data_IF_121809621884
#
_entry.id   IF_121809621884
#
_cell.length_a   1.000
_cell.length_b   1.000
_cell.length_c   1.000
_cell.angle_alpha   90.00
_cell.angle_beta   90.00
_cell.angle_gamma   90.00
#
_symmetry.space_group_name_H-M   'P 1'
#
loop_
_entity.id
_entity.type
_entity.pdbx_description
1 polymer ?
#
# COMPACT_ATOMS: atom_id res chain seq x y z
N UNK A 1 -9.87 -10.98 1.74
CA UNK A 1 -9.52 -10.67 3.01
C UNK A 1 -8.61 -10.75 3.64
N UNK A 2 -7.56 -11.46 3.25
CA UNK A 2 -6.18 -11.80 3.83
C UNK A 2 -5.52 -10.14 3.47
N UNK A 3 -5.40 -9.55 2.77
CA UNK A 3 -4.84 -8.08 2.47
C UNK A 3 -5.15 -7.31 3.55
N UNK A 4 -3.94 -7.00 4.39
CA UNK A 4 -4.55 -5.94 5.76
C UNK A 4 -3.53 -4.67 4.98
N UNK A 5 -3.47 -3.18 5.54
CA UNK A 5 -2.78 -2.52 5.67
C UNK A 5 -1.39 -2.93 6.24
N UNK A 6 -0.29 -2.99 5.18
CA UNK A 6 1.09 -3.15 5.78
C UNK A 6 1.44 -4.81 5.92
N UNK A 7 0.45 -5.87 6.70
CA UNK A 7 0.90 -7.03 6.10
C UNK A 7 -0.35 -8.00 5.69
N UNK A 8 0.29 -9.13 5.07
CA UNK A 8 -0.57 -10.21 5.06
C UNK A 8 -1.41 -11.10 6.05
N UNK A 9 -2.37 -11.48 6.86
CA UNK A 9 -2.89 -12.68 7.27
C UNK A 9 -2.44 -14.23 7.02
N UNK A 10 -1.59 -14.61 7.48
CA UNK A 10 -1.45 -15.96 7.44
C UNK A 10 -2.05 -16.61 6.26
N UNK A 11 -1.94 -17.53 4.92
CA UNK A 11 -3.07 -18.00 4.47
C UNK A 11 -3.49 -19.36 5.27
N UNK A 12 -5.25 -19.50 5.22
CA UNK A 12 -5.56 -20.52 5.60
C UNK A 12 -5.35 -21.89 4.58
N UNK A 13 -5.41 -22.07 2.89
CA UNK A 13 -5.64 -22.73 1.93
C UNK A 13 -3.48 -22.63 0.86
N UNK A 14 -3.21 -23.06 0.28
CA UNK A 14 -2.88 -23.19 -0.15
C UNK A 14 -2.77 -23.94 -1.66
N UNK A 15 -2.49 -23.05 -2.62
CA UNK A 15 -2.65 -24.12 -3.94
C UNK A 15 -1.70 -24.49 -4.79
N UNK A 16 -1.81 -25.51 -5.08
CA UNK A 16 -0.73 -26.03 -5.89
C UNK A 16 -0.59 -25.67 -7.42
N UNK A 17 0.38 -24.36 -7.50
CA UNK A 17 0.81 -24.04 -8.85
C UNK A 17 1.27 -24.56 -9.89
N UNK A 18 0.31 -25.28 -10.90
CA UNK A 18 0.58 -25.60 -11.98
C UNK A 18 0.50 -24.88 -13.04
N UNK A 19 1.40 -24.25 -13.69
CA UNK A 19 1.26 -22.92 -14.88
C UNK A 19 0.27 -23.67 -16.15
N UNK A 20 -0.13 -24.64 -16.23
CA UNK A 20 -0.82 -24.97 -17.40
C UNK A 20 -2.26 -25.32 -17.00
N UNK A 21 -2.20 -25.54 -15.79
CA UNK A 21 -4.04 -25.07 -15.27
C UNK A 21 -4.44 -23.78 -14.76
N UNK A 22 -3.73 -22.77 -15.28
CA UNK A 22 -4.00 -21.21 -15.02
C UNK A 22 -4.02 -20.68 -16.94
N UNK A 23 -5.37 -20.18 -16.79
CA UNK A 23 -4.91 -19.39 -17.98
C UNK A 23 -4.98 -17.93 -18.09
N UNK A 24 -4.31 -17.28 -17.39
CA UNK A 24 -3.55 -16.18 -16.96
C UNK A 24 -2.57 -16.08 -15.57
N UNK A 25 -1.47 -15.93 -16.12
CA UNK A 25 -0.37 -16.24 -15.13
C UNK A 25 0.76 -14.64 -15.79
N UNK A 26 0.95 -14.21 -14.80
CA UNK A 26 2.66 -13.22 -15.11
C UNK A 26 3.62 -14.28 -15.65
N UNK A 27 4.76 -13.95 -15.52
CA UNK A 27 6.06 -14.26 -15.86
C UNK A 27 6.22 -14.79 -14.27
N UNK A 28 7.15 -15.74 -13.94
CA UNK A 28 7.57 -16.34 -12.70
C UNK A 28 8.73 -15.59 -12.15
N UNK A 29 9.12 -14.38 -12.69
CA UNK A 29 9.80 -13.41 -12.34
C UNK A 29 9.12 -12.40 -11.50
N UNK A 30 7.77 -12.08 -12.19
CA UNK A 30 7.02 -11.54 -10.65
C UNK A 30 6.58 -11.83 -9.71
N UNK A 31 5.87 -13.47 -10.20
CA UNK A 31 5.68 -13.80 -8.89
C UNK A 31 6.36 -14.07 -7.48
N UNK A 32 7.96 -14.20 -8.21
CA UNK A 32 8.89 -14.18 -6.86
C UNK A 32 9.86 -12.77 -6.29
N UNK A 33 9.55 -11.73 -7.17
CA UNK A 33 10.17 -10.75 -6.99
C UNK A 33 9.67 -10.49 -5.34
N UNK A 34 10.91 -10.30 -4.59
CA UNK A 34 10.83 -10.13 -3.33
C UNK A 34 11.69 -8.44 -2.58
N UNK A 35 11.24 -7.83 -2.21
CA UNK A 35 10.04 -7.85 -1.53
C UNK A 35 9.09 -7.10 -2.55
N UNK A 36 7.94 -7.58 -2.64
CA UNK A 36 6.63 -6.70 -3.62
C UNK A 36 5.33 -6.30 -2.75
N UNK A 37 5.01 -5.24 -2.99
CA UNK A 37 3.65 -5.02 -2.87
C UNK A 37 2.54 -5.10 -3.78
N UNK A 38 1.87 -5.83 -2.38
CA UNK A 38 0.41 -7.01 -3.13
C UNK A 38 -0.88 -5.39 -2.76
N UNK A 39 -1.84 -5.16 -3.35
CA UNK A 39 -2.81 -4.35 -3.15
C UNK A 39 -4.39 -5.10 -3.64
N UNK A 40 -5.33 -4.74 -2.47
CA UNK A 40 -7.05 -5.26 -2.92
C UNK A 40 -7.40 -4.49 -4.58
N UNK A 41 -8.20 -5.08 -5.27
CA UNK A 41 -8.23 -4.56 -6.27
C UNK A 41 -9.74 -4.13 -6.20
N UNK A 42 -10.20 -4.37 -4.80
CA UNK A 42 -11.39 -3.63 -4.76
C UNK A 42 -11.60 -3.22 -3.63
N UNK A 43 -11.73 -1.86 -2.99
CA UNK A 43 -11.63 -1.78 -1.75
C UNK A 43 -12.35 -0.28 -1.80
N UNK A 44 -12.89 0.50 -0.81
CA UNK A 44 -13.02 2.02 -0.33
C UNK A 44 -12.25 2.62 0.57
N UNK A 45 -10.83 1.81 0.17
CA UNK A 45 -9.93 3.15 0.66
C UNK A 45 -8.30 1.95 0.21
N UNK A 46 -7.65 2.63 -0.13
CA UNK A 46 -6.32 2.10 -0.43
C UNK A 46 -5.80 1.08 0.61
N UNK A 47 -5.37 0.03 0.40
CA UNK A 47 -4.93 -1.43 1.14
C UNK A 47 -4.00 -1.83 0.29
N UNK A 48 -2.64 -1.96 0.70
CA UNK A 48 -1.38 -2.12 0.12
C UNK A 48 -0.55 -2.87 1.30
N UNK A 49 -0.29 -3.88 1.29
CA UNK A 49 0.97 -4.94 1.92
C UNK A 49 2.05 -4.89 1.28
N UNK A 50 3.15 -5.46 2.30
CA UNK A 50 4.39 -6.55 2.03
C UNK A 50 4.25 -7.38 1.90
N UNK A 51 4.99 -8.42 0.82
CA UNK A 51 4.87 -9.44 0.12
C UNK A 51 6.50 -9.71 0.74
N UNK A 52 6.83 -10.08 1.38
CA UNK A 52 8.32 -10.64 1.49
C UNK A 52 9.09 -11.88 1.25
N UNK A 53 8.19 -12.74 0.74
CA UNK A 53 8.86 -14.46 0.82
C UNK A 53 8.97 -14.86 -0.76
N UNK A 54 8.38 -13.67 -1.48
CA UNK A 54 8.16 -14.05 -3.44
C UNK A 54 6.74 -15.37 -3.39
N UNK A 55 5.84 -15.09 -2.53
CA UNK A 55 4.62 -15.90 -2.58
C UNK A 55 3.69 -15.25 -3.78
N UNK A 56 3.16 -16.75 -4.36
CA UNK A 56 2.15 -16.24 -5.71
C UNK A 56 1.16 -15.63 -5.07
N UNK A 57 0.55 -14.68 -5.59
CA UNK A 57 -0.96 -13.91 -5.82
C UNK A 57 -1.58 -14.37 -6.54
N UNK A 58 -3.04 -14.61 -5.99
CA UNK A 58 -4.25 -15.08 -7.18
C UNK A 58 -4.93 -13.67 -7.47
N UNK A 59 -5.53 -13.59 -8.26
CA UNK A 59 -6.29 -13.31 -9.41
C UNK A 59 -7.51 -11.61 -8.57
N UNK A 60 -7.59 -11.85 -7.27
CA UNK A 60 -8.18 -11.19 -6.17
C UNK A 60 -7.54 -9.88 -5.81
N UNK A 61 -5.33 -10.46 -5.49
CA UNK A 61 -5.09 -8.92 -5.37
C UNK A 61 -4.25 -8.85 -6.47
N UNK A 62 -3.48 -7.66 -6.91
CA UNK A 62 -2.51 -7.26 -7.73
C UNK A 62 -0.95 -7.49 -7.21
N UNK A 63 -0.33 -6.95 -7.92
CA UNK A 63 0.95 -6.57 -7.61
C UNK A 63 1.89 -5.62 -7.92
N UNK A 64 2.24 -4.98 -7.51
CA UNK A 64 3.15 -3.68 -7.64
C UNK A 64 4.84 -4.14 -7.24
N UNK A 65 5.28 -3.58 -8.42
CA UNK A 65 6.84 -3.83 -8.22
C UNK A 65 7.40 -2.37 -8.04
N UNK A 66 8.09 -1.84 -7.21
CA UNK A 66 8.14 -0.37 -6.58
C UNK A 66 9.17 -0.43 -7.70
N UNK A 67 8.97 1.04 -8.38
CA UNK A 67 10.52 1.58 -9.15
C UNK A 67 10.34 2.99 -8.71
N UNK A 68 10.55 3.48 -7.89
CA UNK A 68 10.40 5.23 -7.27
C UNK A 68 12.13 5.25 -6.41
N UNK A 69 12.67 6.00 -6.99
CA UNK A 69 14.19 5.33 -6.83
C UNK A 69 14.66 6.42 -5.53
N UNK A 70 13.89 7.24 -5.18
CA UNK A 70 14.14 8.64 -3.85
C UNK A 70 13.06 8.35 -3.08
N UNK A 71 12.69 7.07 -3.48
CA UNK A 71 12.09 6.30 -1.67
C UNK A 71 12.62 4.99 -1.39
N UNK A 72 12.68 4.40 -0.27
CA UNK A 72 12.58 2.90 0.31
C UNK A 72 11.04 2.47 0.05
N UNK A 73 11.07 1.03 0.23
CA UNK A 73 9.87 0.69 -0.28
C UNK A 73 9.08 0.44 1.39
N UNK A 74 9.29 0.92 1.59
CA UNK A 74 8.56 0.84 3.45
C UNK A 74 8.00 2.13 3.22
N UNK A 75 8.66 3.40 3.02
CA UNK A 75 8.24 4.84 2.57
C UNK A 75 6.92 4.88 1.57
N UNK A 76 7.27 4.27 0.45
CA UNK A 76 6.61 4.13 -0.59
C UNK A 76 5.28 3.51 0.47
N UNK A 77 5.32 2.33 0.92
CA UNK A 77 4.15 1.66 1.29
C UNK A 77 3.65 2.69 2.38
N UNK A 78 3.96 3.04 3.05
CA UNK A 78 3.55 3.99 4.15
C UNK A 78 2.76 4.87 3.80
N UNK A 79 3.42 5.85 2.40
CA UNK A 79 2.45 6.92 1.87
C UNK A 79 1.45 6.14 0.90
N UNK A 80 1.37 5.10 0.51
CA UNK A 80 0.16 4.66 -0.32
C UNK A 80 -1.14 3.74 0.62
N UNK A 81 -0.29 3.89 1.93
CA UNK A 81 -1.35 3.32 2.94
C UNK A 81 -1.94 4.27 3.42
N UNK A 82 -1.92 5.75 3.47
CA UNK A 82 -1.87 6.91 4.54
C UNK A 82 -2.98 7.40 3.97
N UNK A 83 -4.15 8.03 4.94
CA UNK A 83 -5.58 8.93 4.54
C UNK A 83 -5.17 10.17 3.34
N UNK A 84 -3.66 10.61 3.19
CA UNK A 84 -3.69 11.52 2.13
C UNK A 84 -3.26 10.37 0.56
N UNK A 85 -3.30 9.43 0.88
CA UNK A 85 -3.01 9.01 -0.80
C UNK A 85 -4.50 8.00 -0.81
N UNK A 86 -5.43 7.82 -0.09
CA UNK A 86 -6.85 7.16 -0.05
C UNK A 86 -7.68 8.35 -0.55
N UNK A 87 -7.41 9.96 0.27
CA UNK A 87 -8.21 10.72 -0.12
C UNK A 87 -7.97 11.37 -1.37
N UNK A 88 -6.60 11.59 -1.95
CA UNK A 88 -6.14 11.76 -2.89
C UNK A 88 -7.02 10.75 -4.11
N UNK A 89 -6.92 9.25 -4.12
CA UNK A 89 -7.34 8.72 -4.88
C UNK A 89 -8.73 8.60 -5.21
N UNK A 90 -9.62 8.99 -4.33
CA UNK A 90 -10.86 9.29 -3.93
C UNK A 90 -11.51 10.05 -4.85
N UNK A 91 -10.53 11.77 -4.78
CA UNK A 91 -10.74 12.67 -5.55
C UNK A 91 -10.27 12.78 -6.67
N UNK A 92 -9.59 11.99 -7.19
CA UNK A 92 -8.90 11.94 -8.73
C UNK A 92 -10.14 10.76 -9.62
N UNK A 93 -10.23 9.60 -8.56
CA UNK A 93 -10.49 8.33 -9.91
C UNK A 93 -12.35 8.48 -9.34
N UNK A 94 -12.81 8.35 -8.10
CA UNK A 94 -14.61 8.87 -7.42
C UNK A 94 -14.51 6.59 -7.81
N UNK A 95 -13.87 5.95 -7.71
CA UNK A 95 -14.12 4.38 -7.94
C UNK A 95 -13.06 3.40 -6.49
N UNK A 96 -14.19 2.40 -6.68
CA UNK A 96 -13.68 1.11 -5.36
C UNK A 96 -12.66 0.25 -6.34
N UNK A 97 -12.49 0.63 -7.49
CA UNK A 97 -11.84 -0.02 -8.02
C UNK A 97 -10.45 0.66 -8.08
N UNK A 98 -9.34 -0.02 -7.22
CA UNK A 98 -7.67 0.76 -7.56
C UNK A 98 -7.39 -0.28 -8.95
N UNK A 99 -6.99 0.57 -9.56
CA UNK A 99 -6.30 0.44 -10.98
C UNK A 99 -5.48 0.75 -11.17
N UNK A 100 -4.23 -0.26 -11.78
CA UNK A 100 -2.89 -0.04 -11.92
C UNK A 100 -2.96 1.24 -13.15
N UNK A 101 -3.35 1.98 -13.57
CA UNK A 101 -3.52 2.88 -14.47
C UNK A 101 -3.83 4.21 -13.71
N UNK A 102 -4.54 4.12 -12.74
CA UNK A 102 -4.79 5.33 -11.70
C UNK A 102 -3.47 5.47 -10.65
N UNK A 103 -3.06 4.16 -10.09
CA UNK A 103 -1.65 4.62 -9.45
C UNK A 103 -0.17 4.78 -10.15
N UNK A 104 -0.41 4.71 -11.45
CA UNK A 104 0.62 5.46 -12.18
C UNK A 104 0.51 6.53 -12.57
N UNK A 105 -0.75 7.33 -12.05
CA UNK A 105 -0.56 8.53 -12.18
C UNK A 105 -0.51 9.22 -10.59
N UNK A 106 -0.16 8.59 -9.41
CA UNK A 106 -0.17 9.60 -8.65
C UNK A 106 1.42 10.01 -8.48
N UNK A 107 1.24 10.84 -7.91
CA UNK A 107 2.76 11.72 -7.58
C UNK A 107 3.67 11.41 -5.99
N UNK A 108 4.28 11.20 -5.93
CA UNK A 108 5.08 11.04 -4.66
C UNK A 108 6.04 12.30 -4.26
N UNK A 109 6.25 12.83 -3.21
CA UNK A 109 6.87 14.03 -2.32
C UNK A 109 8.34 13.68 -2.84
N UNK A 110 9.44 14.73 -2.78
CA UNK A 110 10.45 14.53 -2.18
C UNK A 110 10.63 14.53 -0.30
N UNK A 111 11.36 13.23 -0.42
CA UNK A 111 11.03 13.61 1.60
C UNK A 111 12.91 13.14 1.96
N UNK A 112 13.16 13.89 2.89
CA UNK A 112 14.78 13.93 3.66
C UNK A 112 14.64 11.94 4.08
N UNK A 113 16.34 11.67 4.58
CA UNK A 113 16.53 10.31 5.10
C UNK A 113 15.57 10.56 6.34
N UNK A 114 15.65 11.33 6.92
CA UNK A 114 15.30 11.54 8.35
C UNK A 114 13.59 11.02 8.11
N UNK A 115 12.81 11.84 7.16
CA UNK A 115 11.48 11.20 7.05
C UNK A 115 11.26 9.56 6.34
N UNK A 116 12.24 9.45 5.75
CA UNK A 116 12.56 8.14 5.10
C UNK A 116 12.85 7.12 6.03
N UNK A 117 13.50 7.41 6.79
CA UNK A 117 13.71 6.72 8.08
C UNK A 117 12.97 6.10 8.99
N UNK A 118 12.28 7.66 9.18
CA UNK A 118 10.59 7.45 10.40
C UNK A 118 9.77 6.35 9.86
N UNK A 119 9.13 7.24 8.52
CA UNK A 119 8.17 5.96 7.96
C UNK A 119 8.79 4.70 7.86
N UNK A 120 10.14 4.13 7.50
CA UNK A 120 10.55 2.93 7.53
C UNK A 120 10.36 2.11 9.14
N UNK A 121 10.74 2.76 10.07
CA UNK A 121 10.70 2.15 11.45
C UNK A 121 8.91 1.98 11.70
N UNK A 122 7.84 2.90 11.15
CA UNK A 122 6.90 3.00 11.28
C UNK A 122 6.14 1.72 10.62
N UNK A 123 6.42 1.49 9.64
CA UNK A 123 6.15 -0.08 8.63
C UNK A 123 7.02 -0.79 9.24
N UNK A 124 8.06 -1.25 9.68
CA UNK A 124 8.33 -2.84 10.42
C UNK A 124 7.32 -2.79 11.59
N UNK A 125 7.17 -1.51 12.50
CA UNK A 125 6.34 -1.86 13.58
C UNK A 125 4.66 -1.99 13.39
N UNK A 126 4.60 -2.20 11.88
CA UNK A 126 2.96 -1.85 11.36
C UNK A 126 2.55 -3.59 10.99
N UNK A 127 3.64 -3.97 10.49
CA UNK A 127 3.82 -5.43 10.17
C UNK A 127 3.93 -6.37 10.80
N UNK A 128 5.02 -5.92 11.98
CA UNK A 128 4.76 -6.58 13.16
C UNK A 128 3.27 -6.66 13.92
N UNK A 129 2.74 -5.57 13.86
CA UNK A 129 1.40 -5.62 15.02
C UNK A 129 0.51 -3.79 14.42
N UNK A 130 0.30 -3.87 13.85
CA UNK A 130 -1.00 -2.79 13.29
C UNK A 130 -1.65 -2.53 14.67
N UNK A 131 -1.75 -1.55 14.89
CA UNK A 131 -2.41 -0.74 16.01
C UNK A 131 -2.84 0.91 15.36
N UNK A 132 -3.76 0.84 16.13
CA UNK A 132 -4.88 2.55 15.76
C UNK A 132 -3.82 3.59 15.90
N UNK A 133 -2.71 3.62 17.10
CA UNK A 133 -2.03 4.36 17.21
C UNK A 133 -0.49 4.14 16.29
N UNK A 134 -0.19 2.97 15.86
CA UNK A 134 0.57 3.11 15.23
C UNK A 134 0.07 3.71 13.64
N UNK A 135 -1.22 3.19 13.25
CA UNK A 135 -1.79 4.12 11.84
C UNK A 135 -1.87 5.87 11.78
N UNK A 136 -2.21 5.99 13.01
CA UNK A 136 -1.87 7.62 13.27
C UNK A 136 -0.66 8.23 13.55
N UNK A 137 0.11 7.72 13.58
CA UNK A 137 1.59 8.28 13.72
C UNK A 137 2.12 8.19 12.78
N UNK A 138 1.84 7.08 11.40
CA UNK A 138 1.86 6.89 10.01
C UNK A 138 1.23 8.21 9.29
N UNK A 139 0.00 8.62 9.44
CA UNK A 139 -1.01 9.25 8.86
C UNK A 139 -0.04 10.73 8.89
N UNK A 140 0.19 11.05 10.75
CA UNK A 140 0.88 12.23 10.87
C UNK A 140 1.91 12.40 9.98
N UNK A 141 3.19 11.48 10.45
CA UNK A 141 4.35 11.22 9.40
C UNK A 141 3.81 12.07 8.34
N UNK A 142 3.18 11.69 7.48
CA UNK A 142 2.40 11.94 5.72
C UNK A 142 2.07 13.13 5.88
N UNK A 143 0.81 13.44 7.07
CA UNK A 143 1.06 14.97 7.34
C UNK A 143 1.68 16.13 7.55
N UNK A 144 2.91 15.50 7.79
CA UNK A 144 3.85 16.40 8.15
C UNK A 144 4.83 16.47 7.10
N UNK A 145 5.06 15.55 6.25
CA UNK A 145 5.80 15.43 5.00
C UNK A 145 5.29 16.76 4.18
N UNK A 146 3.88 16.50 3.59
CA UNK A 146 2.71 17.74 2.66
C UNK A 146 2.96 18.95 3.63
N UNK A 147 3.20 19.12 4.77
CA UNK A 147 3.09 20.56 5.65
C UNK A 147 1.30 20.87 5.58
N UNK A 148 0.59 19.94 5.42
CA UNK A 148 -1.22 20.36 6.18
C UNK A 148 -0.96 20.71 7.03
N UNK A 149 -2.06 21.50 7.31
CA UNK A 149 -2.96 22.05 8.61
C UNK A 149 -4.23 21.45 8.98
N UNK A 150 -4.04 21.45 10.13
CA UNK A 150 -5.48 21.20 11.16
C UNK A 150 -6.85 21.25 10.47
N UNK A 151 -6.83 21.95 9.29
CA UNK A 151 -8.56 22.22 8.63
C UNK A 151 -8.23 21.63 7.26
N UNK A 152 -7.25 20.93 6.79
CA UNK A 152 -6.91 20.26 5.86
C UNK A 152 -6.93 18.88 6.24
N UNK A 153 -6.32 18.73 7.33
CA UNK A 153 -6.59 17.34 7.89
C UNK A 153 -7.82 17.00 8.36
N UNK A 154 -8.82 17.76 8.86
CA UNK A 154 -10.21 17.95 8.85
C UNK A 154 -10.76 17.52 7.74
N UNK A 155 -10.21 17.80 6.87
CA UNK A 155 -11.21 17.71 5.18
C UNK A 155 -10.94 16.70 5.16
N UNK A 156 -10.04 15.92 4.88
CA UNK A 156 -9.14 14.92 4.94
C UNK A 156 -9.96 13.35 5.37
N UNK A 157 -9.89 13.94 6.29
CA UNK A 157 -10.65 12.88 7.44
C UNK A 157 -12.51 12.47 7.52
N UNK A 158 -13.08 13.69 7.34
CA UNK A 158 -14.66 13.84 7.11
C UNK A 158 -14.34 13.03 5.71
N UNK A 159 -13.80 13.54 4.36
CA UNK A 159 -14.00 12.68 2.93
C UNK A 159 -13.60 11.31 3.44
N UNK A 160 -13.11 10.50 4.36
CA UNK A 160 -12.61 9.38 4.28
C UNK A 160 -13.87 8.50 4.75
N UNK A 161 -14.51 9.38 5.82
CA UNK A 161 -15.27 8.57 6.93
C UNK A 161 -16.81 8.69 5.80
N UNK A 162 -16.97 9.69 4.89
CA UNK A 162 -17.94 9.61 4.19
C UNK A 162 -18.65 8.39 3.27
#
# INVERSE_FOLDING_TARGET
KEIRPFYIDKPRYFVHFDRAAFQQTAPDEIYRTAPKIIYRFISNHLVFAAERSGALVLNSANILIPNVPELSFEALLALLNSKVYSFVYQVLFGQIKVLRSNLLQLKFPRISSEQDDELKALVYAAEAKLTDDIEEEINRAVFNIYGLDDDEISVIRKRLEA
#
